data_IF_156306484999
#
_entry.id   IF_156306484999
#
_cell.length_a   1.000
_cell.length_b   1.000
_cell.length_c   1.000
_cell.angle_alpha   90.00
_cell.angle_beta   90.00
_cell.angle_gamma   90.00
#
_symmetry.space_group_name_H-M   'P 1'
#
loop_
_entity.id
_entity.type
_entity.pdbx_description
1 polymer ?
#
# COMPACT_ATOMS: atom_id res chain seq x y z
N UNK A 1 18.15 27.74 -35.41
CA UNK A 1 18.66 28.10 -36.69
C UNK A 1 20.05 27.48 -37.34
N UNK A 2 20.41 26.45 -37.59
CA UNK A 2 21.80 26.75 -38.34
C UNK A 2 21.75 25.49 -39.46
N UNK A 3 22.43 26.15 -40.31
CA UNK A 3 22.74 25.89 -41.93
C UNK A 3 23.70 25.21 -42.32
N UNK A 4 23.88 24.05 -42.73
CA UNK A 4 25.06 23.21 -43.61
C UNK A 4 24.95 23.07 -44.60
N UNK A 5 26.43 23.65 -45.28
CA UNK A 5 26.20 23.38 -47.22
C UNK A 5 26.80 22.17 -47.10
N UNK A 6 26.25 21.68 -48.23
CA UNK A 6 26.35 20.25 -49.17
C UNK A 6 26.43 20.61 -50.17
N UNK A 7 27.33 20.08 -51.22
CA UNK A 7 27.30 20.37 -52.61
C UNK A 7 25.99 19.94 -53.28
N UNK A 8 25.17 20.28 -54.26
CA UNK A 8 24.35 20.30 -55.68
C UNK A 8 23.27 18.93 -55.71
N UNK A 9 22.50 19.69 -54.98
CA UNK A 9 20.83 19.38 -55.38
C UNK A 9 19.95 20.15 -54.29
N UNK A 10 18.86 20.54 -54.66
CA UNK A 10 17.52 20.93 -54.10
C UNK A 10 17.66 20.81 -52.40
N UNK A 11 17.82 21.56 -51.73
CA UNK A 11 17.01 21.89 -50.49
C UNK A 11 16.08 21.53 -50.26
N UNK A 12 15.59 19.67 -49.78
CA UNK A 12 14.56 19.36 -49.15
C UNK A 12 14.71 19.88 -48.14
N UNK A 13 13.67 20.78 -47.68
CA UNK A 13 12.97 20.54 -46.53
C UNK A 13 12.37 19.00 -45.69
N UNK A 14 13.49 18.36 -44.87
CA UNK A 14 12.72 17.72 -44.33
C UNK A 14 12.07 18.59 -43.62
N UNK A 15 10.43 18.30 -43.83
CA UNK A 15 9.39 18.23 -42.79
C UNK A 15 9.59 17.19 -41.63
N UNK A 16 10.43 17.07 -41.07
CA UNK A 16 10.33 16.05 -39.59
C UNK A 16 9.17 16.35 -39.17
N UNK A 17 7.92 15.72 -39.78
CA UNK A 17 6.82 15.12 -39.35
C UNK A 17 7.11 14.89 -38.23
N UNK A 18 7.29 15.95 -37.21
CA UNK A 18 6.46 15.44 -35.97
C UNK A 18 5.10 14.99 -35.89
N UNK A 19 4.85 13.51 -36.69
CA UNK A 19 3.26 13.19 -36.12
C UNK A 19 3.50 12.89 -34.66
N UNK A 20 2.64 13.18 -34.04
CA UNK A 20 1.48 12.95 -33.18
C UNK A 20 1.70 11.86 -32.39
N UNK A 21 2.78 12.43 -31.47
CA UNK A 21 2.68 11.11 -30.11
C UNK A 21 1.98 12.09 -29.11
N UNK A 22 0.85 12.40 -29.06
CA UNK A 22 -0.15 12.92 -28.16
C UNK A 22 -0.68 11.60 -27.75
N UNK A 23 0.01 10.86 -27.59
CA UNK A 23 -0.07 9.67 -26.63
C UNK A 23 0.42 9.20 -25.65
N UNK A 24 -0.34 8.70 -24.29
CA UNK A 24 0.75 8.36 -23.36
C UNK A 24 0.84 7.43 -23.27
N UNK A 25 1.97 6.77 -22.81
CA UNK A 25 2.42 5.42 -22.30
C UNK A 25 1.71 4.50 -21.34
N UNK A 26 1.42 3.29 -21.12
CA UNK A 26 1.17 2.82 -19.84
C UNK A 26 1.60 3.65 -18.34
N UNK A 27 0.63 3.90 -17.72
CA UNK A 27 0.55 4.56 -16.19
C UNK A 27 1.56 3.45 -15.89
N UNK A 28 1.68 3.88 -14.39
CA UNK A 28 2.29 3.26 -13.24
C UNK A 28 1.31 2.76 -12.71
N UNK A 29 0.82 1.32 -12.21
CA UNK A 29 -0.33 0.94 -11.63
C UNK A 29 0.17 0.35 -10.41
N UNK A 30 0.09 0.80 -9.02
CA UNK A 30 0.82 0.50 -7.77
C UNK A 30 0.19 -0.80 -7.63
N UNK A 31 0.63 -1.48 -6.44
CA UNK A 31 -0.11 -2.37 -5.99
C UNK A 31 -1.74 -2.13 -5.18
N UNK A 32 -2.67 -2.89 -5.20
CA UNK A 32 -3.96 -2.89 -4.45
C UNK A 32 -4.78 -1.93 -5.75
N UNK A 33 -4.56 -1.30 -6.47
CA UNK A 33 -4.57 -0.30 -7.68
C UNK A 33 -5.70 -0.54 -8.63
N UNK A 34 -6.96 -0.96 -8.72
CA UNK A 34 -7.48 -1.14 -9.66
C UNK A 34 -8.32 0.12 -10.65
N UNK A 35 -7.44 -0.02 -12.19
CA UNK A 35 -7.83 1.10 -13.31
C UNK A 35 -8.47 0.45 -14.25
N UNK A 36 -9.04 1.58 -14.96
CA UNK A 36 -10.81 1.70 -15.85
C UNK A 36 -10.03 2.92 -16.44
N UNK A 37 -10.47 2.60 -18.03
CA UNK A 37 -10.65 3.95 -18.92
C UNK A 37 -11.79 4.35 -18.99
N UNK A 38 -12.17 5.34 -18.91
CA UNK A 38 -13.46 6.25 -19.12
C UNK A 38 -13.74 6.83 -17.34
N UNK A 39 -14.78 7.08 -17.76
CA UNK A 39 -15.37 8.10 -16.20
C UNK A 39 -16.79 7.68 -16.43
N UNK A 40 -17.43 7.80 -15.28
CA UNK A 40 -18.68 7.20 -14.86
C UNK A 40 -19.31 5.93 -15.41
N UNK A 41 -20.19 5.53 -15.31
CA UNK A 41 -20.81 4.14 -15.48
C UNK A 41 -20.51 3.35 -17.04
N UNK A 42 -19.86 3.80 -18.17
CA UNK A 42 -18.96 3.42 -18.86
C UNK A 42 -17.29 3.03 -18.70
N UNK A 43 -16.78 2.19 -18.04
CA UNK A 43 -15.43 2.32 -17.69
C UNK A 43 -15.11 1.07 -18.28
N UNK A 44 -13.87 0.89 -18.66
CA UNK A 44 -13.77 -0.65 -19.44
C UNK A 44 -11.98 -0.60 -18.60
N UNK A 45 -11.59 -2.14 -18.06
CA UNK A 45 -10.29 -2.36 -17.44
C UNK A 45 -9.34 -2.17 -18.47
N UNK A 46 -8.13 -1.14 -17.66
CA UNK A 46 -6.97 -0.78 -18.62
C UNK A 46 -6.30 -2.20 -19.33
N UNK A 47 -6.27 -3.31 -18.75
CA UNK A 47 -5.85 -4.54 -19.07
C UNK A 47 -4.61 -4.43 -19.59
N UNK A 48 -3.75 -5.38 -20.86
CA UNK A 48 -2.22 -4.95 -21.09
C UNK A 48 -2.13 -4.15 -21.94
N UNK A 49 -3.13 -2.72 -21.97
CA UNK A 49 -3.20 -1.76 -23.04
C UNK A 49 -1.46 -1.27 -22.65
N UNK A 50 -0.88 -0.69 -23.86
CA UNK A 50 0.80 -0.13 -23.60
C UNK A 50 0.51 1.65 -23.51
N UNK A 51 -0.59 1.74 -24.68
CA UNK A 51 -0.78 3.01 -25.46
C UNK A 51 -1.86 3.40 -25.20
N UNK A 52 -2.27 4.87 -24.66
CA UNK A 52 -3.22 6.02 -24.72
C UNK A 52 -3.09 6.84 -25.81
N UNK A 53 -4.71 7.40 -26.34
CA UNK A 53 -4.58 8.56 -27.07
C UNK A 53 -5.05 9.31 -26.14
N UNK A 54 -4.36 11.08 -26.84
CA UNK A 54 -4.58 12.40 -26.00
C UNK A 54 -6.37 12.66 -25.62
N UNK A 55 -6.58 12.48 -24.30
CA UNK A 55 -7.81 13.06 -24.19
C UNK A 55 -8.18 11.80 -23.56
N UNK A 56 -7.94 10.63 -23.42
CA UNK A 56 -8.16 9.23 -22.68
C UNK A 56 -7.91 9.74 -21.37
N UNK A 57 -8.82 8.95 -20.33
CA UNK A 57 -9.09 9.31 -19.15
C UNK A 57 -9.22 8.01 -18.71
N UNK A 58 -8.05 7.87 -17.37
CA UNK A 58 -8.12 6.91 -16.54
C UNK A 58 -8.73 6.89 -15.17
N UNK A 59 -9.73 6.10 -14.67
CA UNK A 59 -10.27 6.23 -13.32
C UNK A 59 -9.66 4.75 -12.74
N UNK A 60 -9.10 5.48 -11.55
CA UNK A 60 -9.03 4.50 -10.12
C UNK A 60 -9.70 4.42 -9.44
N UNK A 61 -9.68 3.25 -8.49
CA UNK A 61 -10.20 2.51 -7.07
C UNK A 61 -9.29 1.76 -6.52
N UNK A 62 -9.12 1.55 -5.08
CA UNK A 62 -8.69 0.64 -4.26
C UNK A 62 -9.52 -0.88 -4.86
N UNK A 63 -8.61 -1.99 -4.48
CA UNK A 63 -9.48 -3.09 -4.70
C UNK A 63 -10.30 -3.87 -3.59
N UNK A 64 -9.78 -3.23 -2.20
CA UNK A 64 -10.87 -3.41 -0.76
C UNK A 64 -11.43 -1.65 -0.50
N UNK A 65 -12.11 -1.05 -1.06
CA UNK A 65 -12.72 -0.06 -0.64
C UNK A 65 -13.24 0.21 0.33
N UNK A 66 -13.11 -1.26 1.34
CA UNK A 66 -14.01 -1.05 2.84
C UNK A 66 -12.82 -0.53 3.46
N UNK A 67 -11.38 -1.16 3.46
CA UNK A 67 -10.30 -0.73 4.02
C UNK A 67 -9.29 0.56 3.99
N UNK A 68 -9.08 0.54 2.33
CA UNK A 68 -8.21 1.08 1.68
C UNK A 68 -8.86 2.62 1.42
N UNK A 69 -8.08 3.56 1.33
CA UNK A 69 -8.45 4.85 0.65
C UNK A 69 -7.78 5.56 0.07
N UNK A 70 -8.01 5.56 -1.19
CA UNK A 70 -7.22 6.17 -2.64
C UNK A 70 -6.36 7.55 -1.78
N UNK A 71 -5.09 7.53 -1.78
CA UNK A 71 -4.25 8.96 -1.95
C UNK A 71 -3.81 8.88 -3.55
N UNK A 72 -4.42 10.71 -3.68
CA UNK A 72 -4.29 10.98 -4.83
C UNK A 72 -5.25 11.01 -5.53
N UNK A 73 -5.41 11.55 -6.99
CA UNK A 73 -6.60 11.36 -7.86
C UNK A 73 -6.95 10.48 -8.51
N UNK A 74 -8.06 10.86 -8.47
CA UNK A 74 -9.25 9.41 -8.77
C UNK A 74 -9.53 9.39 -10.69
N UNK A 75 -8.98 10.37 -10.99
CA UNK A 75 -9.26 10.43 -12.63
C UNK A 75 -7.67 10.96 -13.06
N UNK A 76 -6.82 10.34 -13.84
CA UNK A 76 -6.12 11.12 -14.82
C UNK A 76 -5.93 10.90 -15.85
N UNK A 77 -5.70 12.34 -17.05
CA UNK A 77 -6.03 12.35 -18.10
C UNK A 77 -4.57 12.29 -19.16
N UNK A 78 -4.43 11.55 -20.22
CA UNK A 78 -3.64 11.59 -20.96
C UNK A 78 -3.47 13.24 -21.60
N UNK A 79 -2.17 14.01 -21.50
CA UNK A 79 -2.58 15.24 -22.33
C UNK A 79 -1.03 15.55 -23.02
N UNK A 80 -1.00 15.56 -24.30
CA UNK A 80 0.13 16.18 -24.79
C UNK A 80 1.35 15.01 -24.61
N UNK A 81 1.07 13.63 -24.63
CA UNK A 81 2.31 12.61 -23.92
C UNK A 81 1.96 12.24 -22.58
N UNK A 82 1.69 12.88 -21.30
CA UNK A 82 1.70 12.97 -20.38
C UNK A 82 0.74 12.62 -19.54
N UNK A 83 0.51 12.07 -18.36
CA UNK A 83 -0.45 11.67 -17.75
C UNK A 83 -0.32 13.27 -16.65
N UNK A 84 -1.84 13.41 -16.29
CA UNK A 84 -1.84 14.59 -15.54
C UNK A 84 -1.70 14.07 -14.07
N UNK A 85 -0.93 15.12 -13.19
CA UNK A 85 -0.82 14.64 -11.71
C UNK A 85 0.18 13.10 -11.64
N UNK A 86 0.49 12.95 -10.26
CA UNK A 86 0.76 11.31 -10.05
C UNK A 86 0.00 10.12 -10.12
N UNK A 87 0.54 8.80 -10.05
CA UNK A 87 -0.38 7.74 -9.99
C UNK A 87 -0.72 7.90 -8.60
N UNK A 88 -2.13 7.53 -8.35
CA UNK A 88 -2.59 7.31 -6.82
C UNK A 88 -1.89 6.07 -6.29
N UNK A 89 -1.70 6.06 -5.29
CA UNK A 89 -1.81 4.30 -4.14
C UNK A 89 -2.59 4.34 -3.59
N UNK A 90 -2.85 3.03 -3.14
CA UNK A 90 -4.16 2.63 -2.22
C UNK A 90 -3.57 2.21 -0.76
N UNK A 91 -3.69 3.23 0.74
CA UNK A 91 -3.24 2.71 1.47
C UNK A 91 -4.22 3.05 2.26
N UNK A 92 -4.24 2.44 3.99
CA UNK A 92 -4.87 2.75 5.27
C UNK A 92 -4.66 4.14 5.67
N UNK A 93 -3.85 4.73 5.51
CA UNK A 93 -2.90 5.84 5.42
C UNK A 93 -3.26 6.90 4.20
N UNK A 94 -3.35 7.97 5.08
CA UNK A 94 -3.69 9.28 4.30
C UNK A 94 -3.53 10.80 4.91
N UNK A 95 -3.15 11.65 3.83
CA UNK A 95 -3.98 13.13 4.44
C UNK A 95 -4.95 13.39 4.02
N UNK A 96 -5.75 14.25 5.02
CA UNK A 96 -7.24 14.70 4.49
C UNK A 96 -6.41 16.57 4.91
N UNK A 97 -6.95 16.90 3.67
CA UNK A 97 -6.66 18.56 3.78
C UNK A 97 -8.06 19.13 3.94
N UNK A 98 -8.50 20.07 4.59
CA UNK A 98 -9.44 20.74 4.16
C UNK A 98 -9.19 22.65 4.28
N UNK A 99 -9.77 22.88 2.67
CA UNK A 99 -9.20 24.08 1.99
C UNK A 99 -10.75 24.96 2.10
N UNK A 100 -10.32 26.15 2.65
CA UNK A 100 -11.53 27.03 3.02
C UNK A 100 -10.74 28.32 2.96
N UNK A 101 -10.41 29.49 1.39
CA UNK A 101 -10.06 30.31 1.17
C UNK A 101 -8.33 30.43 1.35
N UNK A 102 -8.37 31.33 2.13
CA UNK A 102 -6.61 30.85 2.62
C UNK A 102 -6.37 29.98 3.69
N UNK A 103 -7.05 29.46 4.11
CA UNK A 103 -6.99 28.54 5.24
C UNK A 103 -6.75 27.24 4.87
N UNK A 104 -5.98 26.40 5.19
CA UNK A 104 -5.72 25.13 5.43
C UNK A 104 -4.85 24.12 5.89
N UNK A 105 -6.09 23.37 6.65
CA UNK A 105 -5.57 22.18 7.12
C UNK A 105 -5.74 20.65 7.02
N UNK A 106 -4.66 19.89 7.40
CA UNK A 106 -4.47 18.55 7.52
C UNK A 106 -4.27 17.82 8.33
N UNK A 107 -4.98 16.86 8.19
CA UNK A 107 -5.13 15.68 9.28
C UNK A 107 -4.26 14.53 8.63
N UNK A 108 -3.15 13.51 8.97
CA UNK A 108 -2.47 12.25 8.77
C UNK A 108 -3.22 11.01 9.69
N UNK A 109 -4.15 10.45 8.83
CA UNK A 109 -4.18 9.39 9.40
C UNK A 109 -3.02 8.32 8.79
N UNK A 110 -2.58 7.62 10.01
CA UNK A 110 -1.28 6.60 9.77
C UNK A 110 -2.19 5.42 10.35
N UNK A 111 -2.34 4.60 9.55
CA UNK A 111 -2.51 2.99 9.91
C UNK A 111 -1.12 2.64 10.69
N UNK A 112 -1.13 1.39 11.32
CA UNK A 112 0.01 0.68 12.04
C UNK A 112 -0.50 -0.42 11.96
N UNK A 113 0.35 -1.70 11.28
CA UNK A 113 0.08 -2.81 11.22
C UNK A 113 0.64 -3.21 12.47
N UNK A 114 -0.19 -3.20 13.45
CA UNK A 114 0.77 -3.55 14.74
C UNK A 114 0.27 -5.10 15.16
N UNK A 115 1.34 -5.73 15.10
CA UNK A 115 2.22 -7.03 15.30
C UNK A 115 3.03 -7.39 16.70
N UNK A 116 2.91 -8.09 17.60
CA UNK A 116 3.56 -8.98 18.29
C UNK A 116 4.80 -10.12 18.06
N UNK A 117 6.40 -9.99 18.14
CA UNK A 117 6.71 -11.30 17.65
C UNK A 117 5.99 -12.39 18.45
N UNK A 118 6.37 -13.30 17.72
CA UNK A 118 5.52 -14.98 18.20
C UNK A 118 6.85 -15.45 19.41
N UNK A 119 5.79 -15.79 20.79
CA UNK A 119 6.14 -16.42 21.61
C UNK A 119 7.95 -17.18 21.29
N UNK A 120 8.75 -17.17 21.98
CA UNK A 120 9.90 -18.14 22.07
C UNK A 120 9.10 -19.17 23.28
N UNK A 121 9.98 -20.37 22.36
CA UNK A 121 9.89 -21.89 23.50
C UNK A 121 9.78 -21.85 24.73
N UNK A 122 8.81 -22.21 25.77
CA UNK A 122 9.48 -21.75 27.07
C UNK A 122 9.69 -23.25 27.79
N UNK A 123 10.63 -23.28 28.53
CA UNK A 123 11.56 -24.24 28.86
C UNK A 123 10.10 -24.76 30.32
N UNK A 124 9.69 -26.51 30.45
CA UNK A 124 8.74 -26.84 31.87
C UNK A 124 7.23 -25.98 31.61
N UNK A 125 6.90 -25.80 30.50
CA UNK A 125 5.93 -25.02 29.97
C UNK A 125 5.37 -25.03 28.73
N UNK A 126 4.54 -24.22 28.44
CA UNK A 126 3.90 -23.83 26.87
C UNK A 126 2.87 -22.93 26.85
N UNK A 127 2.90 -22.23 25.77
CA UNK A 127 1.82 -21.03 25.77
C UNK A 127 0.58 -21.97 24.85
N UNK A 128 -0.47 -21.55 25.55
CA UNK A 128 -1.87 -21.84 24.79
C UNK A 128 -2.07 -20.37 24.01
N UNK A 129 -2.29 -20.62 23.04
CA UNK A 129 -3.23 -19.72 22.20
C UNK A 129 -4.75 -20.18 21.77
N UNK A 130 -5.58 -18.54 21.65
CA UNK A 130 -6.83 -18.80 21.59
C UNK A 130 -7.60 -19.22 20.15
N UNK A 131 -6.59 -19.24 19.42
CA UNK A 131 -7.03 -19.64 17.75
C UNK A 131 -5.90 -20.33 17.25
N UNK A 132 -6.78 -21.98 17.56
CA UNK A 132 -6.16 -23.16 16.83
C UNK A 132 -6.47 -22.74 15.38
N UNK A 133 -5.08 -22.75 14.89
CA UNK A 133 -4.85 -23.76 13.87
C UNK A 133 -3.20 -24.22 13.16
N UNK A 134 -3.02 -25.05 13.65
CA UNK A 134 -1.70 -25.72 13.33
C UNK A 134 -0.10 -25.40 13.91
N UNK A 135 0.13 -25.75 14.90
CA UNK A 135 1.07 -25.63 15.72
C UNK A 135 2.55 -25.23 15.07
N UNK A 136 2.39 -23.71 14.11
CA UNK A 136 3.88 -23.17 13.87
C UNK A 136 3.59 -21.81 14.70
N UNK A 137 4.59 -21.41 15.07
CA UNK A 137 5.00 -19.85 15.64
C UNK A 137 5.01 -19.22 14.13
N UNK A 138 4.11 -18.84 14.02
CA UNK A 138 3.36 -17.80 12.69
C UNK A 138 3.91 -16.57 13.14
N UNK A 139 5.38 -15.47 12.74
CA UNK A 139 5.76 -14.66 13.13
C UNK A 139 4.65 -13.59 12.82
N UNK A 140 3.46 -13.82 11.94
CA UNK A 140 2.91 -12.66 11.43
C UNK A 140 1.15 -13.78 11.90
N UNK A 141 1.07 -14.31 13.52
CA UNK A 141 -0.57 -14.89 14.08
C UNK A 141 -0.91 -13.13 15.00
N UNK A 142 0.01 -13.09 15.45
CA UNK A 142 -0.10 -12.28 16.88
C UNK A 142 -0.04 -10.57 16.44
N UNK A 143 -1.60 -10.07 16.47
CA UNK A 143 -1.72 -9.35 16.18
C UNK A 143 -2.81 -8.26 17.17
N UNK A 144 -2.59 -6.77 17.01
CA UNK A 144 -2.79 -5.91 18.41
C UNK A 144 -4.08 -6.71 18.97
N UNK A 145 -4.18 -6.78 20.87
CA UNK A 145 -5.27 -7.19 21.58
C UNK A 145 -5.11 -9.05 21.42
N UNK A 146 -4.60 -9.24 20.92
CA UNK A 146 -4.48 -10.45 21.29
C UNK A 146 -3.54 -10.99 22.18
N UNK A 147 -4.19 -12.36 22.93
CA UNK A 147 -3.45 -12.99 24.63
C UNK A 147 -2.65 -14.00 23.92
N UNK A 148 -1.72 -14.22 24.88
CA UNK A 148 -1.15 -15.53 25.26
C UNK A 148 -1.37 -15.97 26.33
N UNK A 149 -1.14 -17.22 26.85
CA UNK A 149 -1.44 -17.67 27.98
C UNK A 149 -0.26 -18.71 28.42
N UNK A 150 0.58 -18.45 29.61
CA UNK A 150 1.60 -19.32 30.15
C UNK A 150 0.69 -20.47 30.73
N UNK A 151 1.32 -21.73 30.38
CA UNK A 151 0.90 -22.97 31.17
C UNK A 151 1.81 -23.51 31.77
N UNK A 152 2.22 -23.51 32.90
CA UNK A 152 3.47 -24.36 33.59
C UNK A 152 3.48 -25.59 33.68
N UNK A 153 4.07 -26.58 33.58
CA UNK A 153 3.98 -28.33 33.93
C UNK A 153 4.34 -28.37 35.35
N UNK A 154 3.93 -29.46 36.02
CA UNK A 154 3.33 -29.86 37.44
C UNK A 154 5.06 -29.36 37.93
N UNK A 155 5.01 -28.84 39.40
CA UNK A 155 6.66 -28.61 40.02
C UNK A 155 6.57 -27.17 39.71
N UNK A 156 6.47 -26.43 38.48
CA UNK A 156 6.40 -25.08 38.37
C UNK A 156 5.64 -24.62 38.42
N UNK A 157 5.42 -22.82 38.94
CA UNK A 157 5.09 -21.97 38.64
C UNK A 157 5.59 -20.64 37.65
N UNK A 158 5.04 -19.56 36.85
CA UNK A 158 5.13 -18.50 36.75
C UNK A 158 5.84 -17.25 37.54
N UNK A 159 6.77 -17.25 36.87
CA UNK A 159 7.98 -15.95 37.29
C UNK A 159 7.26 -14.66 37.70
N UNK A 160 6.47 -14.32 37.03
CA UNK A 160 5.04 -13.48 37.03
C UNK A 160 4.22 -13.71 36.33
N UNK A 161 3.19 -12.64 35.54
CA UNK A 161 1.66 -12.59 34.63
C UNK A 161 1.97 -13.92 34.34
N UNK A 162 0.85 -14.79 34.29
CA UNK A 162 0.46 -16.02 32.99
C UNK A 162 0.31 -15.47 31.74
N UNK A 163 -0.49 -14.43 32.14
CA UNK A 163 -1.20 -14.14 30.60
C UNK A 163 -0.09 -12.58 29.91
N UNK A 164 -0.26 -12.12 28.62
CA UNK A 164 0.01 -11.36 28.07
C UNK A 164 -0.55 -10.88 26.77
N UNK A 165 -0.44 -10.01 26.46
CA UNK A 165 -1.57 -9.43 25.36
C UNK A 165 -0.52 -8.06 24.42
N UNK A 166 -1.02 -8.90 23.00
CA UNK A 166 0.02 -7.32 21.98
C UNK A 166 -0.59 -6.16 22.45
N UNK A 167 0.54 -5.04 22.83
CA UNK A 167 -0.26 -3.82 22.99
C UNK A 167 0.20 -3.12 21.74
N UNK A 168 -0.40 -1.71 21.97
CA UNK A 168 -0.19 -0.59 20.68
C UNK A 168 1.15 -0.44 20.25
N UNK A 169 2.17 -0.73 21.25
CA UNK A 169 3.43 -0.75 20.32
C UNK A 169 4.57 -1.94 19.72
N UNK A 170 3.25 -2.75 19.41
CA UNK A 170 3.31 -4.29 18.88
C UNK A 170 4.68 -5.01 19.78
N UNK A 171 4.51 -4.72 21.51
CA UNK A 171 4.84 -5.35 22.41
C UNK A 171 3.89 -6.33 23.29
N UNK A 172 4.47 -7.36 23.88
CA UNK A 172 4.15 -8.01 25.04
C UNK A 172 3.82 -7.52 26.03
N UNK A 173 2.52 -7.22 26.45
CA UNK A 173 2.93 -6.38 28.02
C UNK A 173 1.43 -7.13 29.02
N UNK A 174 1.63 -7.85 29.87
CA UNK A 174 2.84 -7.78 31.22
C UNK A 174 4.36 -8.45 29.52
N UNK A 175 5.59 -8.48 29.98
CA UNK A 175 5.99 -9.09 29.34
C UNK A 175 6.04 -10.87 29.56
N UNK A 176 6.68 -11.51 28.41
CA UNK A 176 6.31 -12.78 28.62
C UNK A 176 7.25 -13.40 29.69
N UNK A 177 6.64 -14.38 30.39
CA UNK A 177 7.11 -15.02 31.87
C UNK A 177 7.35 -16.15 31.18
N UNK A 178 8.40 -16.79 32.48
CA UNK A 178 9.27 -18.07 32.24
C UNK A 178 8.44 -18.93 33.43
N UNK A 179 8.42 -20.01 33.31
CA UNK A 179 8.07 -21.28 33.94
C UNK A 179 9.67 -21.56 35.29
N UNK A 180 9.19 -21.43 36.54
CA UNK A 180 10.26 -21.48 37.73
C UNK A 180 9.92 -22.98 38.76
N UNK A 181 11.01 -23.25 39.09
CA UNK A 181 10.63 -24.72 39.90
C UNK A 181 9.79 -23.84 40.94
N UNK A 182 8.96 -24.22 41.62
CA UNK A 182 8.44 -24.40 43.58
C UNK A 182 9.28 -24.28 44.22
#
# INVERSE_FOLDING_TARGET
>A
MSCYKGFGQHCQWLTQDKTEDNRCSRPHIFPNIIAHVGVGEDITAIGNRQSFIGGETITFRCDDVRYQILDGPIHRQCIDGEWTERAPRCGNDGTYTCEAGSLRHSIRIKFQDIRCPAPGNVSNGRWAYVRASANRLDPHAYILNEKVTLQCNPGYHASSNRESWCNYQGQWSPPLSSCIAD
#
